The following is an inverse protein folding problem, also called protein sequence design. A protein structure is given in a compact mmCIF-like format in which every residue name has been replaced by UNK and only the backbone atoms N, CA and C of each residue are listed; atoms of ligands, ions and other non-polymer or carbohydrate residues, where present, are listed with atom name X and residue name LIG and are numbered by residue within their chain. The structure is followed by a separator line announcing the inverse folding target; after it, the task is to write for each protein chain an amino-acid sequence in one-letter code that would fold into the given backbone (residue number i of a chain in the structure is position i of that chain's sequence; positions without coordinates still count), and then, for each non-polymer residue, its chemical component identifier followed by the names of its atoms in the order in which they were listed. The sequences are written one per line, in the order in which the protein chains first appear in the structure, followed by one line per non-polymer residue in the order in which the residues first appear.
data_IF_952009928801
#
_entry.id   IF_952009928801
#
_cell.length_a   1.000
_cell.length_b   1.000
_cell.length_c   1.000
_cell.angle_alpha   90.00
_cell.angle_beta   90.00
_cell.angle_gamma   90.00
#
_symmetry.space_group_name_H-M   'P 1'
#
loop_
_entity.id
_entity.type
_entity.pdbx_description
1 polymer ?
#
# COMPACT_ATOMS: atom_id res chain seq x y z
N UNK A 1 -2.22 11.47 75.88
CA UNK A 1 -2.17 11.26 74.43
C UNK A 1 -2.80 11.22 73.28
N UNK A 2 -2.66 12.29 72.72
CA UNK A 2 -3.23 13.42 71.88
C UNK A 2 -2.58 13.88 70.49
N UNK A 3 -1.97 13.02 69.40
CA UNK A 3 -1.28 13.39 68.58
C UNK A 3 -1.53 12.03 67.49
N UNK A 4 -2.59 11.72 66.53
CA UNK A 4 -2.46 10.70 65.60
C UNK A 4 -4.36 10.87 64.92
N UNK A 5 -4.12 12.54 64.34
CA UNK A 5 -5.49 12.20 63.48
C UNK A 5 -5.52 13.52 62.48
N UNK A 6 -4.24 14.38 61.73
CA UNK A 6 -3.80 14.72 60.95
C UNK A 6 -3.42 14.69 59.48
N UNK A 7 -3.02 13.38 59.80
CA UNK A 7 -1.80 12.90 58.65
C UNK A 7 -2.69 12.15 57.36
N UNK A 8 -3.47 11.40 57.97
CA UNK A 8 -4.20 10.63 57.40
C UNK A 8 -5.36 11.27 56.10
N UNK A 9 -5.79 12.67 56.42
CA UNK A 9 -6.87 13.24 55.97
C UNK A 9 -6.27 14.03 54.28
N UNK A 10 -4.96 14.02 54.73
CA UNK A 10 -4.10 14.98 53.43
C UNK A 10 -3.92 13.88 52.60
N UNK A 11 -3.42 12.74 52.91
CA UNK A 11 -2.88 12.01 52.00
C UNK A 11 -4.17 11.22 50.85
N UNK A 12 -5.59 11.31 51.26
CA UNK A 12 -6.68 10.61 50.37
C UNK A 12 -7.23 11.75 49.31
N UNK A 13 -6.83 12.84 49.82
CA UNK A 13 -7.32 14.22 49.27
C UNK A 13 -6.65 14.38 47.62
N UNK A 14 -5.25 13.89 47.67
CA UNK A 14 -4.07 14.27 46.85
C UNK A 14 -4.09 12.74 46.29
N UNK A 15 -4.46 11.66 46.54
CA UNK A 15 -4.61 10.46 45.51
C UNK A 15 -5.70 10.63 45.05
N UNK A 16 -7.28 11.26 45.41
CA UNK A 16 -8.20 11.24 44.87
C UNK A 16 -8.32 12.67 43.50
N UNK A 17 -7.17 13.56 43.72
CA UNK A 17 -6.95 14.48 42.69
C UNK A 17 -6.26 13.88 41.58
N UNK A 18 -5.17 13.22 42.27
CA UNK A 18 -4.30 12.52 40.98
C UNK A 18 -5.27 11.94 40.42
N UNK A 19 -5.76 10.99 40.76
CA UNK A 19 -6.91 9.76 39.83
C UNK A 19 -8.02 10.45 39.74
N UNK A 20 -8.33 11.60 39.83
CA UNK A 20 -9.23 12.28 38.75
C UNK A 20 -8.53 13.08 37.80
N UNK A 21 -6.99 13.55 38.25
CA UNK A 21 -6.49 14.32 37.12
C UNK A 21 -6.32 13.07 36.38
N UNK A 22 -6.10 11.69 35.97
CA UNK A 22 -5.78 10.65 35.19
C UNK A 22 -7.12 10.55 34.08
N UNK A 23 -8.15 10.75 34.98
CA UNK A 23 -9.56 10.63 33.68
C UNK A 23 -10.08 12.03 33.15
N UNK A 24 -8.85 12.72 33.01
CA UNK A 24 -9.48 14.01 32.48
C UNK A 24 -8.36 14.34 31.21
N UNK A 25 -7.61 13.85 31.37
CA UNK A 25 -6.72 13.91 29.75
C UNK A 25 -7.89 13.39 28.36
N UNK A 26 -8.26 14.41 28.21
CA UNK A 26 -8.77 14.30 26.68
C UNK A 26 -8.02 14.08 25.73
N UNK A 27 -8.00 13.02 25.14
CA UNK A 27 -7.17 12.12 23.75
C UNK A 27 -6.86 13.27 23.04
N UNK A 28 -5.86 14.12 23.07
CA UNK A 28 -5.53 15.32 22.46
C UNK A 28 -4.79 14.75 20.82
N UNK A 29 -4.92 13.77 20.44
CA UNK A 29 -4.68 13.36 19.30
C UNK A 29 -5.72 12.19 18.32
N UNK A 30 -5.16 11.50 17.12
CA UNK A 30 -6.58 11.01 16.27
C UNK A 30 -6.88 10.18 17.06
N UNK A 31 -8.39 9.96 16.96
CA UNK A 31 -8.86 8.33 17.52
C UNK A 31 -9.07 7.48 16.45
N UNK A 32 -8.98 6.09 16.64
CA UNK A 32 -9.29 4.77 15.81
C UNK A 32 -10.91 4.53 15.81
N UNK A 33 -12.01 4.78 15.27
CA UNK A 33 -13.12 4.70 15.74
C UNK A 33 -13.72 3.24 14.74
N UNK A 34 -14.36 2.38 15.78
CA UNK A 34 -15.35 1.61 14.79
C UNK A 34 -16.84 2.23 14.63
N UNK A 35 -17.14 2.21 13.38
CA UNK A 35 -18.74 2.35 13.09
C UNK A 35 -19.42 1.56 12.39
N UNK A 36 -20.66 1.22 12.66
CA UNK A 36 -20.92 -0.28 12.29
C UNK A 36 -22.16 -0.09 11.51
N UNK A 37 -21.43 0.68 10.25
CA UNK A 37 -21.99 0.73 9.13
C UNK A 37 -20.75 0.18 7.72
N UNK A 38 -21.97 0.12 6.52
CA UNK A 38 -21.17 -0.29 5.72
C UNK A 38 -19.42 1.25 5.32
N UNK A 39 -18.53 0.85 4.78
CA UNK A 39 -17.37 2.05 5.05
C UNK A 39 -18.02 2.70 3.35
N UNK A 40 -18.79 3.06 3.09
CA UNK A 40 -20.01 3.35 1.66
C UNK A 40 -21.26 3.98 1.93
N UNK A 41 -21.26 4.21 3.38
CA UNK A 41 -22.40 4.54 4.32
C UNK A 41 -22.32 6.34 3.98
N UNK A 42 -23.88 6.70 3.62
CA UNK A 42 -23.44 8.32 3.08
C UNK A 42 -22.73 9.15 3.97
N UNK A 43 -23.23 9.18 5.56
CA UNK A 43 -23.20 10.13 6.55
C UNK A 43 -21.39 9.95 6.20
N UNK A 44 -20.61 8.69 6.06
CA UNK A 44 -19.26 8.69 6.52
C UNK A 44 -18.13 8.94 5.12
N UNK A 45 -19.32 8.78 4.01
CA UNK A 45 -18.18 9.35 2.70
C UNK A 45 -18.15 11.00 2.86
N UNK A 46 -19.89 11.61 3.20
CA UNK A 46 -19.83 12.75 3.48
C UNK A 46 -18.59 13.64 4.30
N UNK A 47 -18.61 12.75 5.23
CA UNK A 47 -17.60 13.37 6.28
C UNK A 47 -16.25 13.33 5.64
N UNK A 48 -15.91 12.51 5.34
CA UNK A 48 -14.25 11.93 4.39
C UNK A 48 -14.37 13.15 2.95
N UNK A 49 -15.59 13.47 2.40
CA UNK A 49 -15.44 14.24 0.96
C UNK A 49 -15.42 15.83 2.12
N UNK A 50 -15.63 15.99 2.87
CA UNK A 50 -15.60 17.39 3.85
C UNK A 50 -14.32 16.81 4.88
N UNK A 51 -13.37 15.94 4.40
CA UNK A 51 -12.04 16.24 5.24
C UNK A 51 -12.27 16.03 6.54
N UNK A 52 -12.83 15.50 7.10
CA UNK A 52 -13.14 15.28 8.80
C UNK A 52 -12.52 14.15 9.48
N UNK A 53 -12.43 12.91 8.29
CA UNK A 53 -12.46 11.27 8.56
C UNK A 53 -11.55 10.59 7.39
N UNK A 54 -10.91 9.70 8.12
CA UNK A 54 -10.00 8.96 6.83
C UNK A 54 -10.25 7.13 7.31
N UNK A 55 -11.25 7.18 6.43
CA UNK A 55 -11.79 6.02 6.15
C UNK A 55 -10.43 4.52 5.73
N UNK A 56 -9.91 3.62 6.59
CA UNK A 56 -9.42 2.99 6.53
C UNK A 56 -9.53 1.65 6.04
N UNK A 57 -10.77 1.04 5.88
CA UNK A 57 -11.07 -0.06 5.55
C UNK A 57 -12.56 -0.68 6.56
N UNK A 58 -12.95 -1.33 6.23
CA UNK A 58 -13.85 -2.17 7.30
C UNK A 58 -14.57 -3.55 6.21
N UNK A 59 -15.44 -3.89 6.54
CA UNK A 59 -16.55 -5.67 6.12
C UNK A 59 -17.72 -4.55 5.63
N UNK A 60 -18.80 -5.43 5.07
CA UNK A 60 -20.42 -4.29 4.83
C UNK A 60 -20.67 -3.90 6.33
N UNK A 61 -20.44 -4.80 7.25
CA UNK A 61 -21.36 -4.36 8.79
C UNK A 61 -20.41 -3.43 9.67
N UNK A 62 -19.18 -3.14 8.90
CA UNK A 62 -18.63 -2.06 9.96
C UNK A 62 -17.19 -1.37 9.21
N UNK A 63 -17.00 -0.35 9.50
CA UNK A 63 -16.06 0.70 9.09
C UNK A 63 -15.01 1.02 10.01
N UNK A 64 -13.44 0.90 9.53
CA UNK A 64 -12.59 1.60 10.65
C UNK A 64 -12.25 3.01 9.98
N UNK A 65 -12.17 4.48 11.03
CA UNK A 65 -12.14 5.30 10.27
C UNK A 65 -11.60 5.92 11.39
N UNK A 66 -10.12 6.64 11.08
CA UNK A 66 -9.73 7.81 11.77
C UNK A 66 -10.06 9.27 11.52
N UNK A 67 -10.77 9.64 13.20
CA UNK A 67 -11.26 10.82 13.23
C UNK A 67 -9.88 11.64 13.97
N UNK A 68 -9.82 12.55 13.49
CA UNK A 68 -9.05 14.08 13.97
C UNK A 68 -9.58 14.36 14.89
N UNK A 69 -8.79 14.77 16.51
CA UNK A 69 -9.12 15.58 17.37
C UNK A 69 -9.98 16.59 17.67
N UNK A 70 -9.86 17.57 16.41
CA UNK A 70 -10.51 18.93 16.20
C UNK A 70 -12.00 18.37 15.36
N UNK A 71 -11.68 17.37 14.90
CA UNK A 71 -13.13 16.61 14.33
C UNK A 71 -14.60 15.75 15.00
N UNK A 72 -14.09 15.51 15.73
CA UNK A 72 -14.67 14.72 16.62
C UNK A 72 -16.08 14.55 17.33
N UNK A 73 -16.36 16.02 17.94
CA UNK A 73 -17.73 16.27 18.27
C UNK A 73 -18.32 16.54 16.79
N UNK A 74 -18.06 16.87 15.44
CA UNK A 74 -18.62 17.16 13.99
C UNK A 74 -18.76 15.44 14.00
N UNK A 75 -18.29 14.45 13.91
CA UNK A 75 -18.47 13.52 13.23
C UNK A 75 -19.22 12.67 14.66
N UNK A 76 -19.17 12.93 15.56
CA UNK A 76 -19.94 12.11 16.35
C UNK A 76 -21.59 12.76 16.24
N UNK A 77 -21.82 13.83 16.01
CA UNK A 77 -23.22 14.16 15.86
C UNK A 77 -23.77 13.66 14.41
N UNK A 78 -22.88 14.13 13.48
CA UNK A 78 -23.38 13.28 12.05
C UNK A 78 -23.62 11.82 12.32
N UNK A 79 -23.01 11.21 13.03
CA UNK A 79 -23.13 9.66 13.32
C UNK A 79 -24.93 9.43 13.79
N UNK A 80 -24.64 10.87 14.79
CA UNK A 80 -26.11 9.84 15.58
C UNK A 80 -27.34 10.47 15.11
N UNK A 81 -27.42 11.61 13.82
CA UNK A 81 -28.33 12.13 13.05
C UNK A 81 -28.43 10.97 12.39
N UNK A 82 -27.59 10.24 11.61
CA UNK A 82 -27.65 9.03 10.53
C UNK A 82 -28.02 7.97 11.65
N UNK A 83 -28.27 7.83 12.74
CA UNK A 83 -28.71 6.69 13.76
C UNK A 83 -27.70 5.38 13.60
N UNK A 84 -26.43 5.90 13.20
CA UNK A 84 -25.22 5.01 12.96
C UNK A 84 -24.37 4.60 14.07
N UNK A 85 -24.58 4.06 14.76
CA UNK A 85 -23.67 3.63 16.19
C UNK A 85 -22.06 3.49 15.71
N UNK A 86 -20.77 3.81 16.78
CA UNK A 86 -19.92 3.31 16.82
C UNK A 86 -19.56 3.46 17.91
N UNK A 87 -18.25 2.95 17.90
CA UNK A 87 -17.20 3.13 19.39
C UNK A 87 -15.61 3.33 19.25
N UNK A 88 -14.56 3.58 20.12
CA UNK A 88 -13.68 4.24 20.08
C UNK A 88 -13.22 2.52 19.71
N UNK A 89 -11.70 2.06 19.26
CA UNK A 89 -11.29 0.86 19.40
C UNK A 89 -9.35 1.53 20.08
N UNK A 90 -9.18 2.75 19.37
CA UNK A 90 -7.81 3.29 19.99
C UNK A 90 -7.95 4.57 20.36
N UNK A 91 -7.64 5.09 21.61
CA UNK A 91 -7.78 6.41 21.81
C UNK A 91 -6.59 7.44 21.47
N UNK A 92 -5.37 6.92 21.19
CA UNK A 92 -4.56 7.52 20.69
C UNK A 92 -4.14 6.61 19.63
N UNK A 93 -4.25 7.23 18.41
CA UNK A 93 -3.60 6.22 16.90
C UNK A 93 -2.18 6.54 16.61
N UNK A 94 -2.07 7.79 16.93
CA UNK A 94 -0.30 7.94 17.08
C UNK A 94 0.29 7.42 18.08
N UNK A 95 -0.23 6.96 19.42
CA UNK A 95 0.31 5.84 19.81
C UNK A 95 0.93 4.76 19.51
N UNK A 96 -0.35 4.42 18.09
CA UNK A 96 -0.11 2.83 17.63
C UNK A 96 1.17 3.10 16.79
N UNK A 97 1.04 3.97 16.24
CA UNK A 97 2.20 4.37 15.29
C UNK A 97 3.88 4.65 15.99
N UNK A 98 4.00 5.09 17.01
CA UNK A 98 5.28 5.53 17.30
C UNK A 98 5.63 3.98 18.32
N UNK A 99 4.59 3.28 18.79
CA UNK A 99 5.05 1.73 18.94
C UNK A 99 5.36 0.75 17.76
N UNK A 100 4.48 1.00 16.82
CA UNK A 100 4.78 -0.46 16.09
C UNK A 100 5.75 0.11 14.51
N UNK A 101 6.00 1.58 14.77
CA UNK A 101 7.23 2.30 13.54
C UNK A 101 8.03 1.50 13.86
N UNK A 102 8.83 0.79 13.62
CA UNK A 102 10.47 -0.02 14.01
C UNK A 102 11.46 1.30 14.47
N UNK A 103 11.87 1.29 15.44
CA UNK A 103 12.85 2.55 15.82
C UNK A 103 13.95 2.14 14.47
N UNK A 104 14.28 3.16 13.91
CA UNK A 104 15.90 2.77 13.28
C UNK A 104 16.82 2.66 14.12
N UNK A 105 16.87 2.11 14.59
CA UNK A 105 18.90 1.97 15.49
C UNK A 105 19.34 2.26 14.36
N UNK A 106 20.58 3.16 15.17
CA UNK A 106 21.42 4.03 14.11
C UNK A 106 22.02 3.04 12.70
N UNK A 107 21.83 2.99 12.03
CA UNK A 107 21.99 2.44 11.06
C UNK A 107 23.27 2.49 10.45
N UNK A 108 23.89 1.15 10.59
CA UNK A 108 25.23 0.98 10.30
C UNK A 108 25.20 1.70 8.53
N UNK A 109 26.63 2.40 7.98
CA UNK A 109 26.21 3.02 6.89
C UNK A 109 26.75 1.99 5.46
N UNK A 110 26.30 0.85 5.88
CA UNK A 110 26.51 -0.37 5.45
C UNK A 110 25.26 -1.53 4.83
N UNK A 111 24.01 -1.23 5.33
CA UNK A 111 23.18 -2.28 5.05
C UNK A 111 22.33 -2.01 4.12
N UNK A 112 23.06 -3.35 2.59
CA UNK A 112 22.01 -3.49 1.97
C UNK A 112 20.40 -3.72 2.13
N UNK A 113 19.85 -3.15 1.15
CA UNK A 113 18.16 -3.57 1.34
C UNK A 113 17.47 -4.89 1.87
N UNK A 114 16.94 -5.46 2.53
CA UNK A 114 16.51 -6.86 2.80
C UNK A 114 14.63 -6.32 2.82
N UNK A 115 14.20 -7.80 3.13
CA UNK A 115 12.71 -7.94 3.60
C UNK A 115 12.37 -8.65 4.86
N UNK A 116 13.52 -8.04 5.48
CA UNK A 116 13.02 -7.61 7.73
C UNK A 116 12.61 -7.07 8.24
N UNK A 117 13.34 -5.49 7.43
CA UNK A 117 12.40 -3.82 7.64
C UNK A 117 12.01 -3.44 6.12
N UNK A 118 11.27 -2.58 6.89
CA UNK A 118 10.91 -1.73 5.78
C UNK A 118 12.19 -0.67 5.40
N UNK A 119 12.11 -0.20 4.54
CA UNK A 119 13.25 0.50 3.78
C UNK A 119 12.26 2.14 2.64
N UNK A 120 13.16 3.01 3.53
CA UNK A 120 12.60 4.36 2.23
C UNK A 120 13.13 4.23 1.44
N UNK A 121 12.56 5.94 0.72
CA UNK A 121 12.58 6.00 -0.71
C UNK A 121 14.46 5.61 -1.43
N UNK A 122 15.07 6.08 -0.80
CA UNK A 122 16.46 5.91 -1.08
C UNK A 122 17.25 5.00 -0.90
N UNK A 123 16.93 4.10 0.23
CA UNK A 123 17.58 2.53 0.47
C UNK A 123 16.89 1.99 -1.13
N UNK A 124 15.57 2.23 -1.28
CA UNK A 124 15.06 1.55 -2.20
C UNK A 124 15.58 1.62 -3.70
N UNK A 125 15.78 2.91 -4.24
CA UNK A 125 16.73 3.18 -5.03
C UNK A 125 18.05 3.09 -5.21
N UNK A 126 18.82 2.92 -4.11
CA UNK A 126 20.16 2.59 -4.00
C UNK A 126 20.17 1.12 -4.45
N UNK A 127 19.29 0.43 -3.80
CA UNK A 127 19.12 -1.37 -3.91
C UNK A 127 19.02 -1.60 -5.53
N UNK A 128 17.80 -0.82 -6.22
CA UNK A 128 18.02 -0.60 -7.81
C UNK A 128 18.70 -0.41 -8.54
N UNK A 129 19.75 0.60 -8.28
CA UNK A 129 20.86 1.12 -9.25
C UNK A 129 21.72 -0.02 -9.22
N UNK A 130 21.59 -0.45 -7.74
CA UNK A 130 22.81 -1.91 -7.97
C UNK A 130 23.01 -2.86 -8.50
N UNK A 131 21.49 -3.17 -8.46
CA UNK A 131 20.39 -4.19 -9.47
C UNK A 131 21.29 -4.14 -11.04
N UNK A 132 20.88 -3.18 -11.19
CA UNK A 132 20.60 -2.46 -12.70
C UNK A 132 22.23 -2.47 -12.88
N UNK A 133 22.98 -1.91 -12.50
CA UNK A 133 25.08 -2.28 -12.89
C UNK A 133 25.19 -3.99 -12.83
N UNK A 134 24.63 -4.52 -12.56
CA UNK A 134 25.12 -5.98 -11.85
C UNK A 134 24.37 -7.25 -12.14
N UNK A 135 23.27 -6.48 -13.14
CA UNK A 135 22.17 -7.85 -13.59
C UNK A 135 23.14 -8.32 -15.15
N UNK A 136 23.82 -7.51 -15.75
CA UNK A 136 24.56 -8.36 -16.96
C UNK A 136 23.30 -7.69 -18.09
N UNK A 137 22.53 -6.68 -17.90
CA UNK A 137 21.63 -6.49 -19.26
C UNK A 137 19.90 -6.99 -18.38
N UNK A 138 19.87 -7.88 -17.61
CA UNK A 138 18.42 -8.16 -17.67
C UNK A 138 17.63 -7.29 -17.02
N UNK A 139 18.26 -5.90 -16.25
CA UNK A 139 17.49 -5.40 -15.78
C UNK A 139 18.03 -3.82 -16.49
N UNK A 140 16.80 -3.11 -16.62
CA UNK A 140 17.31 -1.70 -16.87
C UNK A 140 16.33 -0.78 -16.29
N UNK A 141 16.68 0.79 -15.76
CA UNK A 141 15.85 1.62 -15.21
C UNK A 141 15.65 2.62 -15.95
N UNK A 142 14.54 2.96 -16.16
CA UNK A 142 14.26 4.57 -16.64
C UNK A 142 13.55 5.25 -15.67
N UNK A 143 13.26 6.24 -16.15
CA UNK A 143 12.65 7.29 -15.25
C UNK A 143 11.32 8.20 -15.77
N UNK A 144 10.18 8.06 -15.43
CA UNK A 144 8.60 8.31 -15.92
C UNK A 144 8.94 9.42 -15.70
N UNK A 145 9.23 10.48 -14.69
CA UNK A 145 8.54 11.46 -14.22
C UNK A 145 9.70 12.16 -12.84
N UNK A 146 9.95 13.22 -12.58
CA UNK A 146 10.25 13.66 -11.31
C UNK A 146 8.71 14.76 -10.83
N UNK A 147 8.80 13.87 -9.31
CA UNK A 147 7.87 14.65 -8.67
C UNK A 147 7.91 15.99 -8.14
N UNK A 148 7.05 16.53 -7.35
CA UNK A 148 6.78 17.86 -7.16
C UNK A 148 7.67 18.44 -5.93
N UNK A 149 8.97 17.16 -5.19
CA UNK A 149 9.72 17.79 -4.50
C UNK A 149 11.12 17.11 -5.37
N UNK A 150 11.01 16.98 -6.71
CA UNK A 150 12.37 16.80 -7.57
C UNK A 150 12.42 14.96 -7.14
N UNK A 151 12.06 14.14 -6.87
CA UNK A 151 12.62 12.87 -6.89
C UNK A 151 12.18 11.94 -8.20
N UNK A 152 12.75 11.29 -8.74
CA UNK A 152 12.29 10.59 -9.89
C UNK A 152 11.58 9.34 -9.59
N UNK A 153 10.49 9.48 -10.22
CA UNK A 153 9.51 8.24 -10.58
C UNK A 153 10.08 7.26 -11.49
N UNK A 154 10.72 5.79 -10.64
CA UNK A 154 11.65 5.12 -11.51
C UNK A 154 10.97 3.79 -11.91
N UNK A 155 10.78 3.23 -12.99
CA UNK A 155 10.65 1.71 -13.41
C UNK A 155 11.47 1.16 -14.24
N UNK A 156 11.43 -0.01 -13.67
CA UNK A 156 12.28 -1.15 -14.46
C UNK A 156 11.59 -2.36 -14.94
N UNK A 157 12.68 -2.05 -16.05
CA UNK A 157 12.46 -2.94 -17.13
C UNK A 157 13.00 -4.91 -17.09
N UNK A 158 12.19 -5.55 -16.32
CA UNK A 158 13.26 -6.96 -16.88
C UNK A 158 13.04 -7.97 -17.69
N UNK A 159 13.94 -8.60 -18.17
CA UNK A 159 13.52 -9.56 -19.37
C UNK A 159 15.10 -10.65 -19.58
N UNK A 160 14.98 -11.61 -20.24
CA UNK A 160 16.02 -12.16 -20.72
C UNK A 160 16.15 -11.17 -22.41
N UNK A 161 17.64 -10.64 -22.13
CA UNK A 161 17.82 -9.82 -23.16
C UNK A 161 18.23 -10.86 -24.86
N UNK A 162 18.32 -12.00 -24.90
CA UNK A 162 18.99 -12.71 -25.37
C UNK A 162 17.70 -13.78 -26.14
N UNK A 163 16.85 -13.68 -25.46
CA UNK A 163 15.44 -14.55 -25.70
C UNK A 163 15.10 -13.37 -27.07
N UNK A 164 14.88 -14.53 -28.24
CA UNK A 164 14.02 -13.84 -29.54
C UNK A 164 12.68 -14.32 -29.57
N UNK A 165 11.45 -13.30 -29.86
CA UNK A 165 10.84 -13.93 -29.80
C UNK A 165 9.23 -12.76 -29.01
N UNK A 166 8.13 -12.96 -29.55
CA UNK A 166 6.78 -12.50 -28.50
C UNK A 166 6.64 -13.15 -27.02
N UNK A 167 7.28 -11.89 -26.24
CA UNK A 167 6.76 -11.78 -25.00
C UNK A 167 5.77 -11.21 -24.45
N UNK A 168 4.98 -11.85 -23.21
CA UNK A 168 4.21 -11.14 -23.10
C UNK A 168 4.58 -9.84 -21.74
N UNK A 169 3.52 -8.70 -21.79
CA UNK A 169 4.42 -8.08 -21.39
C UNK A 169 3.17 -7.57 -19.95
N UNK A 170 4.36 -7.22 -18.08
CA UNK A 170 3.48 -7.84 -17.17
C UNK A 170 3.73 -5.96 -16.70
N UNK A 171 2.64 -5.15 -16.41
CA UNK A 171 3.10 -4.21 -15.28
C UNK A 171 2.63 -4.54 -14.48
N UNK A 172 3.37 -4.24 -13.06
CA UNK A 172 3.53 -3.94 -11.63
C UNK A 172 3.78 -2.87 -11.07
N UNK A 173 2.88 -2.03 -10.12
CA UNK A 173 3.46 -0.99 -9.54
C UNK A 173 2.63 -1.29 -8.29
N UNK A 174 3.86 0.04 -7.13
CA UNK A 174 3.40 -0.38 -5.32
C UNK A 174 3.75 0.51 -5.37
N UNK A 175 3.12 1.35 -4.32
CA UNK A 175 3.44 2.64 -2.90
C UNK A 175 2.75 3.83 -3.59
N UNK A 176 1.86 3.64 -4.36
CA UNK A 176 1.14 5.24 -4.97
C UNK A 176 0.48 5.40 -3.80
N UNK A 177 -0.14 4.82 -2.97
CA UNK A 177 -0.36 5.56 -1.21
C UNK A 177 0.55 5.36 -0.60
N UNK A 178 1.31 6.65 0.23
CA UNK A 178 2.75 6.57 0.83
C UNK A 178 2.48 5.81 2.13
N UNK A 179 1.63 5.47 2.55
CA UNK A 179 1.18 4.90 4.36
C UNK A 179 1.16 2.96 3.86
N UNK A 180 1.30 2.74 2.82
CA UNK A 180 0.74 1.10 2.38
C UNK A 180 2.22 0.45 2.50
N UNK A 181 3.31 0.28 3.35
CA UNK A 181 4.91 0.52 3.18
C UNK A 181 4.81 -1.25 2.74
N UNK A 182 4.08 -2.37 2.96
CA UNK A 182 4.09 -3.75 2.66
C UNK A 182 4.03 -3.68 0.89
N UNK A 183 3.22 -2.74 0.21
CA UNK A 183 3.22 -2.78 -1.37
C UNK A 183 4.64 -2.50 -2.13
N UNK A 184 5.44 -1.42 -1.33
CA UNK A 184 6.95 -0.84 -2.07
C UNK A 184 7.68 -2.88 -1.90
N UNK A 185 7.40 -3.06 -0.46
CA UNK A 185 8.45 -4.05 -0.16
C UNK A 185 8.15 -5.17 -0.99
N UNK A 186 7.26 -5.50 -1.31
CA UNK A 186 6.36 -7.15 -2.23
C UNK A 186 7.16 -6.51 -3.34
N UNK A 187 6.82 -5.52 -4.36
CA UNK A 187 7.06 -5.12 -5.35
C UNK A 187 8.94 -5.13 -5.78
N UNK A 188 9.77 -4.68 -4.52
CA UNK A 188 10.69 -4.59 -4.64
C UNK A 188 11.70 -6.60 -4.48
N UNK A 189 10.70 -6.99 -3.57
CA UNK A 189 10.88 -8.42 -3.42
C UNK A 189 11.07 -8.99 -5.06
N UNK A 190 9.99 -8.73 -5.71
CA UNK A 190 9.63 -9.45 -7.22
C UNK A 190 10.99 -8.86 -7.56
N UNK A 191 11.02 -7.62 -8.09
CA UNK A 191 12.32 -7.02 -8.59
C UNK A 191 13.78 -8.17 -8.64
N UNK A 192 13.57 -8.29 -7.29
CA UNK A 192 14.76 -9.27 -6.27
C UNK A 192 14.66 -11.02 -7.03
N UNK A 193 13.79 -11.62 -7.31
CA UNK A 193 13.27 -12.97 -7.52
C UNK A 193 13.46 -12.66 -8.89
N UNK A 194 12.94 -11.56 -9.84
CA UNK A 194 13.33 -11.77 -11.14
C UNK A 194 15.04 -11.99 -11.82
N UNK A 195 15.30 -11.17 -11.05
CA UNK A 195 16.89 -11.14 -11.34
C UNK A 195 17.58 -12.11 -10.68
N UNK A 196 16.94 -12.49 -9.77
CA UNK A 196 18.72 -13.29 -8.82
C UNK A 196 18.27 -14.91 -8.60
N UNK A 197 16.80 -15.06 -8.77
CA UNK A 197 16.07 -16.17 -9.00
C UNK A 197 16.15 -17.19 -9.68
N UNK A 198 16.93 -18.35 -9.90
CA UNK A 198 17.35 -19.09 -11.48
C UNK A 198 15.74 -19.90 -11.82
N UNK A 199 14.88 -19.93 -10.63
CA UNK A 199 13.94 -20.50 -11.09
C UNK A 199 12.59 -19.66 -11.59
N UNK A 200 13.10 -18.26 -11.67
CA UNK A 200 12.14 -16.81 -12.56
C UNK A 200 12.55 -16.95 -14.71
N UNK A 201 13.69 -16.97 -14.24
CA UNK A 201 14.44 -17.07 -15.63
C UNK A 201 14.22 -17.83 -17.06
N UNK A 202 13.47 -18.70 -16.45
CA UNK A 202 12.13 -19.83 -17.34
C UNK A 202 11.26 -18.79 -17.70
N UNK A 203 10.99 -17.72 -17.16
CA UNK A 203 9.68 -16.81 -17.35
C UNK A 203 9.86 -15.78 -18.49
N UNK A 204 11.23 -15.40 -17.96
CA UNK A 204 12.11 -13.86 -18.46
C UNK A 204 12.21 -14.31 -19.91
N UNK A 205 12.11 -15.59 -20.25
CA UNK A 205 12.65 -15.72 -21.53
C UNK A 205 11.11 -15.62 -23.02
N UNK A 206 10.06 -15.48 -22.08
CA UNK A 206 8.51 -15.53 -22.55
C UNK A 206 7.81 -14.03 -22.13
N UNK A 207 8.20 -13.64 -21.00
CA UNK A 207 8.26 -12.09 -20.65
C UNK A 207 8.87 -10.89 -20.08
N UNK A 208 8.15 -9.97 -19.95
CA UNK A 208 9.05 -8.51 -19.83
C UNK A 208 7.97 -7.93 -18.90
N UNK A 209 8.87 -7.51 -17.81
CA UNK A 209 8.18 -7.18 -16.61
C UNK A 209 8.74 -5.64 -16.81
N UNK A 210 7.67 -4.91 -16.20
CA UNK A 210 7.86 -3.29 -16.06
C UNK A 210 7.48 -3.10 -14.50
N UNK A 211 8.34 -3.17 -13.76
CA UNK A 211 8.18 -2.72 -12.14
C UNK A 211 7.95 -1.21 -12.12
N UNK A 212 7.25 -0.75 -11.14
CA UNK A 212 7.29 0.67 -10.53
C UNK A 212 7.52 0.05 -9.08
N UNK A 213 8.42 0.21 -8.31
CA UNK A 213 8.61 0.18 -6.89
C UNK A 213 7.78 0.73 -5.84
N UNK A 214 7.61 2.33 -6.09
CA UNK A 214 7.36 3.37 -5.53
C UNK A 214 6.65 4.08 -6.21
N UNK A 215 5.19 4.44 -6.94
CA UNK A 215 4.73 5.22 -7.77
C UNK A 215 4.68 6.19 -7.22
N UNK A 216 4.62 6.55 -5.90
CA UNK A 216 4.48 7.83 -5.02
C UNK A 216 6.15 8.38 -4.03
N UNK A 217 7.00 8.72 -5.01
CA UNK A 217 8.05 8.63 -4.27
C UNK A 217 8.39 9.44 -2.97
N UNK A 218 7.46 11.10 -3.12
CA UNK A 218 7.46 11.69 -2.52
C UNK A 218 6.92 11.68 -0.75
N UNK A 219 5.26 11.16 -1.52
CA UNK A 219 4.51 10.81 -0.07
C UNK A 219 5.08 9.64 0.50
N UNK A 220 5.81 8.70 -0.43
CA UNK A 220 6.41 7.59 0.72
C UNK A 220 7.67 7.95 1.75
N UNK A 221 8.55 9.27 0.98
CA UNK A 221 9.87 9.18 1.73
C UNK A 221 9.26 10.04 2.73
N UNK A 222 8.17 10.90 2.44
CA UNK A 222 7.54 11.62 3.82
C UNK A 222 7.13 11.03 4.80
N UNK A 223 6.78 9.56 4.69
CA UNK A 223 6.11 8.79 5.46
C UNK A 223 7.22 7.74 6.52
N UNK A 224 8.38 8.30 6.36
CA UNK A 224 9.74 8.01 7.11
C UNK A 224 9.89 9.18 7.87
N UNK A 225 9.42 10.18 7.93
CA UNK A 225 10.06 11.91 8.39
C UNK A 225 9.63 11.08 9.82
N UNK A 226 10.43 11.07 11.00
CA UNK A 226 10.71 11.28 12.45
C UNK A 226 9.88 12.65 13.21
N UNK A 227 10.04 13.65 12.27
CA UNK A 227 9.47 14.83 12.85
C UNK A 227 8.16 15.00 12.99
N UNK A 228 7.31 14.35 12.45
CA UNK A 228 5.92 14.11 12.23
C UNK A 228 5.96 12.69 12.35
N UNK A 229 4.67 12.07 13.50
CA UNK A 229 4.24 10.87 13.60
C UNK A 229 3.22 10.86 12.93
N UNK A 230 2.38 12.23 12.15
CA UNK A 230 1.52 11.66 11.30
C UNK A 230 1.60 11.19 9.90
N UNK A 231 3.29 11.58 9.72
CA UNK A 231 3.82 11.48 8.52
C UNK A 231 3.76 9.84 8.12
N UNK A 232 3.36 8.91 8.99
CA UNK A 232 3.20 7.29 8.82
C UNK A 232 2.43 7.24 7.68
N UNK A 233 1.13 8.12 8.56
CA UNK A 233 -0.50 7.23 8.06
C UNK A 233 -0.55 8.45 6.58
N UNK A 234 0.56 9.47 6.25
CA UNK A 234 0.12 9.85 5.11
C UNK A 234 0.04 9.03 3.90
N UNK A 235 -1.41 9.30 2.94
CA UNK A 235 -1.49 8.64 1.64
C UNK A 235 -1.14 9.20 0.69
N UNK A 236 -1.92 10.42 -0.01
CA UNK A 236 -1.36 11.14 -1.10
C UNK A 236 -0.11 11.30 -1.28
N UNK A 237 0.20 11.86 -2.87
CA UNK A 237 1.71 12.88 -3.18
C UNK A 237 1.63 13.95 -2.33
N UNK A 238 2.71 14.67 -2.42
CA UNK A 238 3.29 15.51 -1.59
C UNK A 238 2.79 17.58 -2.32
N UNK A 239 2.37 17.41 -3.22
CA UNK A 239 1.41 18.19 -4.44
C UNK A 239 1.44 19.82 -3.76
N UNK A 240 1.79 20.80 -3.78
CA UNK A 240 1.59 22.38 -2.92
C UNK A 240 0.54 22.53 -3.83
N UNK A 241 -0.67 22.17 -3.36
CA UNK A 241 -2.17 23.00 -3.77
C UNK A 241 -2.45 24.35 -3.83
N UNK A 242 -2.73 24.91 -5.12
CA UNK A 242 -2.71 26.47 -5.58
C UNK A 242 -3.85 26.98 -4.42
N UNK A 243 -3.76 28.03 -3.58
CA UNK A 243 -5.07 28.92 -2.59
C UNK A 243 -5.80 27.52 -1.75
N UNK A 244 -4.82 26.75 -1.42
CA UNK A 244 -5.32 25.40 -0.31
C UNK A 244 -4.54 25.44 0.62
N UNK A 245 -4.86 25.01 2.03
CA UNK A 245 -4.20 24.88 3.20
C UNK A 245 -3.58 23.15 3.32
N UNK A 246 -4.41 22.65 2.68
CA UNK A 246 -3.92 20.90 2.32
C UNK A 246 -3.12 20.49 1.17
N UNK A 247 -1.77 19.55 1.41
CA UNK A 247 -1.16 19.18 0.59
C UNK A 247 -1.71 17.46 -0.11
N UNK A 248 -0.86 17.71 -1.37
CA UNK A 248 -1.40 16.52 -1.49
C UNK A 248 -2.54 15.88 -2.72
N UNK A 249 -2.99 15.08 -3.44
CA UNK A 249 -3.72 14.16 -4.66
C UNK A 249 -3.55 13.02 -3.96
N UNK A 250 -4.44 12.35 -4.24
CA UNK A 250 -5.04 11.02 -4.17
C UNK A 250 -4.30 10.24 -5.28
N UNK A 251 -3.31 9.87 -5.64
CA UNK A 251 -2.50 9.94 -7.06
C UNK A 251 -3.86 8.40 -7.67
N UNK A 252 -4.27 7.73 -6.84
CA UNK A 252 -5.71 6.50 -7.45
C UNK A 252 -6.63 7.24 -7.43
N UNK A 253 -6.88 8.71 -7.58
CA UNK A 253 -8.30 9.43 -8.27
C UNK A 253 -7.46 10.21 -9.23
N UNK A 254 -6.45 10.13 -9.65
CA UNK A 254 -6.08 10.89 -10.28
C UNK A 254 -5.96 10.42 -12.20
N UNK A 255 -6.73 9.54 -12.41
CA UNK A 255 -6.22 8.64 -13.57
C UNK A 255 -7.63 9.19 -14.65
N UNK A 256 -7.51 9.58 -15.81
CA UNK A 256 -8.56 9.81 -16.89
C UNK A 256 -9.47 8.81 -17.42
N UNK A 257 -10.24 8.29 -16.59
CA UNK A 257 -11.34 6.95 -16.60
C UNK A 257 -12.96 7.19 -15.95
N UNK A 258 -13.72 8.40 -16.31
CA UNK A 258 -14.75 8.49 -15.63
C UNK A 258 -14.76 9.71 -14.24
N UNK A 259 -13.60 10.17 -14.46
CA UNK A 259 -12.93 10.37 -13.53
C UNK A 259 -13.64 11.52 -12.68
N UNK A 260 -13.51 11.28 -11.37
CA UNK A 260 -14.46 11.86 -10.22
C UNK A 260 -15.61 11.38 -9.44
N UNK A 261 -16.16 10.27 -10.00
CA UNK A 261 -17.24 9.37 -9.74
C UNK A 261 -16.40 8.80 -7.94
N UNK A 262 -17.09 9.27 -7.11
CA UNK A 262 -16.75 8.68 -5.95
C UNK A 262 -15.25 9.14 -5.23
N UNK A 263 -14.91 10.46 -5.99
CA UNK A 263 -13.43 11.12 -5.28
C UNK A 263 -13.82 12.54 -5.41
N UNK A 264 -13.58 13.08 -4.01
CA UNK A 264 -13.51 14.07 -3.51
C UNK A 264 -12.56 15.64 -4.49
N UNK A 265 -13.78 16.67 -4.45
CA UNK A 265 -13.28 17.66 -5.11
C UNK A 265 -12.32 18.47 -3.96
N UNK A 266 -12.37 18.51 -2.64
CA UNK A 266 -11.94 18.79 -1.58
C UNK A 266 -10.14 18.34 -1.56
N UNK A 267 -9.69 19.59 -1.70
CA UNK A 267 -7.99 19.38 -1.31
C UNK A 267 -7.58 18.94 -0.22
N UNK A 268 -8.43 18.64 1.31
CA UNK A 268 -8.57 18.70 2.23
C UNK A 268 -8.69 16.98 2.65
N UNK A 269 -9.16 16.56 1.70
CA UNK A 269 -10.22 15.14 1.62
C UNK A 269 -8.48 14.37 1.37
N UNK A 270 -8.81 12.88 1.71
CA UNK A 270 -8.14 11.84 1.91
C UNK A 270 -7.89 11.18 0.37
N UNK A 271 -9.20 11.26 -0.44
CA UNK A 271 -9.49 11.14 -1.64
C UNK A 271 -9.71 12.52 -3.00
N UNK A 272 -8.68 13.73 -2.24
CA UNK A 272 -8.88 14.42 -3.09
C UNK A 272 -8.63 13.96 -4.98
N UNK A 273 -9.35 14.23 -5.49
CA UNK A 273 -8.82 13.40 -7.45
C UNK A 273 -8.14 14.57 -7.68
N UNK A 274 -7.35 15.87 -7.04
CA UNK A 274 -6.59 16.55 -8.05
C UNK A 274 -7.46 18.02 -9.00
N UNK A 275 -6.92 18.54 -9.44
CA UNK A 275 -7.33 19.98 -10.10
C UNK A 275 -8.70 19.60 -11.44
N UNK A 276 -7.24 18.29 -12.10
CA UNK A 276 -8.05 17.87 -13.57
C UNK A 276 -7.78 16.00 -13.34
N UNK A 277 -7.80 14.93 -14.23
CA UNK A 277 -6.64 14.02 -14.01
C UNK A 277 -6.06 14.35 -15.34
N UNK A 278 -4.95 13.26 -14.52
CA UNK A 278 -3.47 13.60 -14.69
C UNK A 278 -3.16 14.68 -14.51
N UNK A 279 -3.44 15.51 -13.23
CA UNK A 279 -3.02 16.92 -12.94
C UNK A 279 -1.41 16.83 -12.31
N UNK A 280 -1.11 15.14 -11.71
CA UNK A 280 -0.09 15.03 -11.24
C UNK A 280 1.18 14.45 -11.89
N UNK A 281 2.36 14.95 -11.66
CA UNK A 281 3.66 14.22 -12.24
C UNK A 281 3.85 12.65 -12.59
N UNK A 282 3.64 12.62 -11.35
CA UNK A 282 3.90 10.78 -11.48
C UNK A 282 2.53 10.38 -12.31
N UNK A 283 1.24 10.66 -11.99
CA UNK A 283 0.80 9.83 -13.17
C UNK A 283 0.86 10.13 -14.22
N UNK A 284 0.89 11.16 -14.79
CA UNK A 284 1.35 11.76 -16.42
C UNK A 284 2.90 10.85 -16.44
N UNK A 285 3.53 10.55 -16.09
CA UNK A 285 5.26 10.17 -16.58
C UNK A 285 4.70 8.66 -16.51
N UNK A 286 3.65 7.77 -15.35
CA UNK A 286 3.55 6.61 -15.54
C UNK A 286 2.56 6.19 -16.89
N UNK A 287 1.58 6.96 -16.71
CA UNK A 287 0.78 6.80 -17.94
C UNK A 287 1.27 7.16 -19.32
N UNK A 288 2.33 7.98 -20.02
CA UNK A 288 2.87 7.90 -21.17
C UNK A 288 4.02 6.65 -21.11
N UNK A 289 4.49 6.17 -20.38
CA UNK A 289 5.04 5.03 -20.17
C UNK A 289 4.34 4.13 -20.25
N UNK A 290 3.28 3.73 -19.89
CA UNK A 290 2.31 2.80 -20.24
C UNK A 290 1.89 2.93 -21.67
N UNK A 291 1.23 3.77 -22.17
CA UNK A 291 1.18 4.06 -23.53
C UNK A 291 2.39 3.33 -24.72
N UNK A 292 3.45 4.12 -23.74
CA UNK A 292 4.67 3.82 -25.03
C UNK A 292 4.93 2.86 -25.00
N UNK A 293 4.65 2.01 -24.18
CA UNK A 293 5.64 0.22 -23.78
C UNK A 293 4.17 -0.35 -25.20
N UNK A 294 2.65 -0.21 -24.85
CA UNK A 294 1.56 -0.85 -24.89
C UNK A 294 1.62 -1.77 -25.03
N UNK A 295 0.58 -3.10 -25.62
CA UNK A 295 0.57 -4.56 -25.21
C UNK A 295 0.50 -4.81 -24.30
N UNK A 296 0.44 -4.27 -22.92
CA UNK A 296 -0.06 -5.02 -21.39
C UNK A 296 -0.80 -6.06 -21.65
N UNK A 297 0.07 -7.28 -21.34
CA UNK A 297 -0.98 -8.47 -21.22
C UNK A 297 -1.79 -8.76 -19.87
N UNK A 298 -0.53 -8.16 -18.61
CA UNK A 298 -0.86 -8.02 -17.23
C UNK A 298 -0.51 -6.80 -16.26
N UNK A 299 -1.98 -6.30 -15.95
CA UNK A 299 -1.51 -5.35 -14.75
C UNK A 299 -1.83 -5.33 -13.32
N UNK A 300 -1.04 -5.36 -12.04
CA UNK A 300 -1.55 -5.01 -11.10
C UNK A 300 -0.97 -3.67 -10.76
N UNK A 301 -1.79 -3.55 -9.79
CA UNK A 301 -1.59 -2.62 -8.65
C UNK A 301 -1.54 -2.99 -7.26
N UNK A 302 -0.03 -2.88 -6.38
CA UNK A 302 -0.38 -3.76 -4.64
C UNK A 302 -0.71 -2.18 -4.09
N UNK A 303 -1.57 -2.51 -3.37
CA UNK A 303 -2.17 -1.34 -2.15
C UNK A 303 -1.79 -2.45 -1.07
N UNK A 304 -2.36 -2.01 0.23
CA UNK A 304 -2.87 -2.38 1.43
C UNK A 304 -3.61 -1.71 2.48
N UNK A 305 -5.00 -2.09 2.82
CA UNK A 305 -4.71 -3.41 3.09
C UNK A 305 -6.53 -4.01 2.93
N UNK A 306 -6.12 -5.14 3.30
CA UNK A 306 -8.03 -6.04 2.73
C UNK A 306 -7.59 -7.57 2.65
N UNK A 307 -6.70 -7.76 1.83
CA UNK A 307 -6.52 -8.85 1.44
C UNK A 307 -7.59 -9.42 0.39
N UNK A 308 -7.42 -8.20 -0.60
CA UNK A 308 -8.67 -8.43 -1.79
C UNK A 308 -7.82 -8.73 -2.84
N UNK A 309 -7.97 -9.34 -4.15
CA UNK A 309 -7.97 -9.16 -5.29
C UNK A 309 -9.18 -8.91 -6.27
N UNK A 310 -9.06 -7.41 -6.65
CA UNK A 310 -9.99 -6.71 -7.14
C UNK A 310 -9.54 -6.72 -8.58
N UNK A 311 -11.04 -6.40 -9.25
CA UNK A 311 -10.70 -6.72 -10.64
C UNK A 311 -11.86 -4.96 -11.37
N UNK A 312 -11.56 -4.55 -12.27
CA UNK A 312 -12.44 -3.36 -12.74
C UNK A 312 -13.85 -3.80 -12.94
N UNK A 313 -15.18 -2.98 -12.87
CA UNK A 313 -15.00 -2.04 -12.37
C UNK A 313 -15.24 -1.46 -11.22
N UNK A 314 -14.04 -0.04 -10.55
CA UNK A 314 -14.31 0.73 -9.62
C UNK A 314 -15.32 1.63 -9.45
N UNK A 315 -15.60 2.11 -11.39
CA UNK A 315 -16.47 3.60 -10.92
C UNK A 315 -18.00 2.97 -11.01
N UNK A 316 -18.70 1.68 -11.12
CA UNK A 316 -19.45 0.72 -11.32
C UNK A 316 -19.76 -0.50 -10.58
N UNK A 317 -21.09 -0.93 -10.70
CA UNK A 317 -20.95 -2.35 -10.21
C UNK A 317 -20.91 -3.12 -11.00
N UNK A 318 -21.63 -2.61 -12.36
CA UNK A 318 -21.43 -3.23 -13.74
C UNK A 318 -20.38 -4.37 -14.15
N UNK A 319 -20.44 -5.50 -14.14
CA UNK A 319 -19.05 -6.73 -14.67
C UNK A 319 -18.48 -5.95 -15.73
N UNK A 320 -16.82 -6.07 -16.03
CA UNK A 320 -16.40 -5.86 -17.15
C UNK A 320 -16.65 -6.94 -18.09
N UNK A 321 -16.63 -7.12 -19.43
CA UNK A 321 -16.76 -8.16 -20.12
C UNK A 321 -16.20 -9.35 -20.42
N UNK A 322 -15.10 -9.57 -20.16
CA UNK A 322 -14.14 -10.64 -19.68
C UNK A 322 -14.19 -11.25 -17.89
N UNK A 323 -15.13 -10.68 -17.47
CA UNK A 323 -15.29 -11.15 -15.90
C UNK A 323 -14.75 -12.66 -15.60
N UNK A 324 -15.13 -13.77 -15.82
CA UNK A 324 -14.66 -15.06 -16.53
C UNK A 324 -13.54 -15.11 -16.41
N UNK A 325 -12.38 -14.50 -17.28
CA UNK A 325 -10.92 -14.27 -17.44
C UNK A 325 -10.50 -13.86 -15.85
N UNK A 326 -10.89 -12.85 -15.74
CA UNK A 326 -10.68 -12.11 -14.72
C UNK A 326 -10.53 -12.88 -13.13
N UNK A 327 -11.73 -13.22 -12.88
CA UNK A 327 -11.90 -14.10 -11.88
C UNK A 327 -10.95 -15.14 -12.05
N UNK A 328 -10.43 -15.97 -12.79
CA UNK A 328 -9.86 -17.44 -13.55
C UNK A 328 -8.35 -16.80 -12.72
N UNK A 329 -8.15 -15.87 -13.16
CA UNK A 329 -6.63 -15.69 -13.26
C UNK A 329 -6.26 -14.83 -11.85
N UNK A 330 -7.29 -14.23 -11.09
CA UNK A 330 -7.36 -14.20 -10.02
C UNK A 330 -7.17 -15.30 -8.91
N UNK A 331 -8.19 -16.31 -9.02
CA UNK A 331 -8.19 -17.50 -8.15
C UNK A 331 -6.67 -17.73 -8.40
N UNK A 332 -5.85 -18.12 -9.61
CA UNK A 332 -4.55 -18.50 -9.66
C UNK A 332 -3.66 -17.96 -8.56
N UNK A 333 -4.03 -16.50 -8.03
CA UNK A 333 -2.91 -15.39 -7.24
C UNK A 333 -3.61 -16.16 -5.61
N UNK A 334 -4.68 -16.26 -5.80
CA UNK A 334 -5.30 -16.35 -4.27
C UNK A 334 -5.12 -17.66 -3.84
N UNK A 335 -5.50 -19.07 -4.74
CA UNK A 335 -5.17 -20.37 -4.40
C UNK A 335 -3.74 -20.45 -3.93
N UNK A 336 -3.09 -19.99 -4.59
CA UNK A 336 -1.47 -20.03 -4.67
C UNK A 336 -1.01 -19.50 -2.78
N UNK A 337 -1.52 -18.22 -2.93
CA UNK A 337 -1.03 -17.25 -1.28
C UNK A 337 -1.91 -18.31 -0.65
N UNK A 338 -2.72 -18.65 -0.42
CA UNK A 338 -3.61 -19.87 0.47
C UNK A 338 -2.72 -20.55 0.43
N UNK A 339 -2.51 -21.48 -0.54
CA UNK A 339 -1.38 -22.75 -0.31
C UNK A 339 -0.16 -22.41 0.24
N UNK A 340 0.50 -21.47 -0.37
CA UNK A 340 1.66 -21.31 0.66
C UNK A 340 2.05 -20.63 2.07
N UNK A 341 0.72 -20.10 2.47
CA UNK A 341 0.36 -19.49 3.58
C UNK A 341 -0.15 -20.88 4.69
N UNK A 342 -0.20 -21.69 4.26
CA UNK A 342 -0.94 -22.99 4.48
C UNK A 342 -2.27 -23.01 5.60
N UNK A 343 -3.18 -21.82 4.33
CA UNK A 343 -4.53 -20.96 4.76
C UNK A 343 -4.55 -20.12 5.73
N UNK A 344 -3.38 -19.66 6.18
CA UNK A 344 -3.50 -18.28 6.83
C UNK A 344 -3.69 -17.05 6.44
N UNK A 345 -3.04 -16.61 4.77
CA UNK A 345 -3.67 -15.44 4.51
C UNK A 345 -4.69 -15.88 3.30
N UNK A 346 -5.89 -15.54 3.19
CA UNK A 346 -7.07 -15.64 2.28
C UNK A 346 -7.47 -14.43 1.72
N UNK A 347 -7.62 -14.76 0.28
CA UNK A 347 -7.58 -13.16 -0.41
C UNK A 347 -9.36 -13.55 -1.09
N UNK A 348 -10.01 -12.55 -1.01
CA UNK A 348 -11.86 -12.15 -1.68
C UNK A 348 -11.38 -11.81 -2.93
N UNK A 349 -12.34 -12.31 -4.09
CA UNK A 349 -12.00 -11.90 -5.48
C UNK A 349 -12.91 -11.47 -5.80
N UNK A 350 -13.33 -9.96 -6.35
CA UNK A 350 -14.89 -9.11 -6.61
C UNK A 350 -14.36 -8.20 -7.49
N UNK A 351 -15.09 -7.31 -8.12
CA UNK A 351 -15.03 -6.06 -8.84
C UNK A 351 -14.99 -5.41 -8.08
N UNK A 352 -14.03 -3.96 -8.12
CA UNK A 352 -13.51 -2.86 -7.35
C UNK A 352 -15.01 -2.14 -6.55
N UNK A 353 -15.46 -2.10 -7.65
CA UNK A 353 -16.99 -1.01 -7.20
C UNK A 353 -17.74 -2.21 -6.35
N UNK A 354 -18.20 -2.93 -6.56
CA UNK A 354 -18.97 -3.97 -5.96
C UNK A 354 -18.24 -4.20 -4.24
N UNK A 355 -17.34 -4.25 -3.93
CA UNK A 355 -16.74 -4.51 -2.80
C UNK A 355 -16.08 -3.54 -1.86
N UNK A 356 -15.57 -2.71 -2.50
CA UNK A 356 -14.59 -1.01 -2.33
C UNK A 356 -15.96 -0.25 -2.09
N UNK A 357 -17.38 -0.02 -3.17
CA UNK A 357 -17.55 0.98 -3.28
C UNK A 357 -16.91 1.68 -4.03
N UNK A 358 -18.38 2.64 -5.03
CA UNK A 358 -18.05 3.14 -6.24
C UNK A 358 -16.61 4.09 -5.87
N UNK A 359 -15.95 4.26 -6.59
CA UNK A 359 -14.31 4.81 -7.19
C UNK A 359 -14.00 4.96 -8.62
N UNK A 360 -13.78 6.28 -9.14
CA UNK A 360 -13.02 6.28 -10.11
C UNK A 360 -11.77 7.13 -10.22
N UNK A 361 -11.00 6.94 -11.95
CA UNK A 361 -9.33 7.64 -11.66
C UNK A 361 -8.44 6.75 -11.14
N UNK A 362 -9.08 5.42 -10.97
CA UNK A 362 -7.80 4.77 -10.62
C UNK A 362 -6.88 4.03 -11.50
N UNK A 363 -5.94 3.48 -11.39
CA UNK A 363 -5.01 3.11 -12.13
C UNK A 363 -5.55 1.66 -12.90
N UNK A 364 -6.28 1.05 -12.17
CA UNK A 364 -6.46 -0.42 -12.62
C UNK A 364 -7.82 -0.48 -13.86
N UNK A 365 -8.98 0.54 -13.05
CA UNK A 365 -9.69 0.67 -14.11
C UNK A 365 -9.32 1.18 -15.31
N UNK A 366 -8.32 2.55 -15.57
CA UNK A 366 -7.98 3.16 -16.65
C UNK A 366 -7.09 2.03 -17.26
N UNK A 367 -5.93 1.50 -16.79
CA UNK A 367 -5.13 0.35 -17.45
C UNK A 367 -6.42 -0.60 -18.42
N UNK A 368 -7.39 -1.48 -17.91
CA UNK A 368 -8.17 -1.79 -18.32
C UNK A 368 -9.11 -1.62 -19.34
N UNK A 369 -10.12 -0.11 -19.42
CA UNK A 369 -10.49 0.90 -19.95
C UNK A 369 -9.84 1.55 -21.29
N UNK A 370 -9.24 2.06 -21.04
CA UNK A 370 -8.17 3.55 -22.18
C UNK A 370 -6.67 2.53 -22.56
N UNK A 371 -6.26 1.32 -21.73
CA UNK A 371 -5.07 0.75 -22.70
C UNK A 371 -5.41 -0.67 -22.93
N UNK A 372 -6.77 -1.26 -22.62
CA UNK A 372 -7.63 -2.12 -23.40
C UNK A 372 -6.55 -3.51 -22.80
N UNK A 373 -6.08 -3.12 -21.44
CA UNK A 373 -5.01 -4.61 -20.84
C UNK A 373 -6.04 -5.43 -20.15
N UNK A 374 -6.04 -6.55 -20.66
CA UNK A 374 -6.82 -7.85 -20.81
C UNK A 374 -7.04 -8.33 -19.43
N UNK A 375 -6.10 -8.22 -18.17
CA UNK A 375 -6.51 -8.63 -17.04
C UNK A 375 -5.59 -7.55 -15.95
N UNK A 376 -6.69 -6.85 -15.39
CA UNK A 376 -6.37 -5.95 -14.67
C UNK A 376 -6.98 -5.81 -13.11
N UNK A 377 -5.87 -6.02 -12.06
CA UNK A 377 -6.26 -6.07 -11.00
C UNK A 377 -5.48 -4.94 -9.68
N UNK A 378 -5.93 -4.57 -8.95
CA UNK A 378 -5.96 -4.18 -7.93
C UNK A 378 -5.63 -5.07 -6.24
N UNK A 379 -4.83 -5.64 -5.98
CA UNK A 379 -4.26 -6.47 -5.30
C UNK A 379 -3.83 -5.76 -3.46
N UNK A 380 -5.10 -5.93 -2.56
CA UNK A 380 -4.85 -5.55 -1.38
C UNK A 380 -4.22 -6.65 -0.81
N UNK A 381 -3.09 -6.19 0.34
CA UNK A 381 -2.25 -7.23 0.52
C UNK A 381 -2.95 -7.13 1.98
N UNK A 382 -2.20 -8.00 3.23
CA UNK A 382 -2.23 -7.90 4.45
C UNK A 382 -2.54 -6.84 4.93
N UNK A 383 -2.74 -6.95 6.11
CA UNK A 383 -3.70 -7.67 6.71
C UNK A 383 -5.32 -7.42 6.48
N UNK A 384 -5.93 -7.86 7.66
CA UNK A 384 -7.94 -7.53 7.24
C UNK A 384 -7.85 -6.60 8.40
N UNK A 385 -7.13 -5.29 8.55
CA UNK A 385 -7.18 -4.80 9.83
C UNK A 385 -6.77 -4.36 10.65
N UNK A 386 -6.26 -5.76 11.54
CA UNK A 386 -5.97 -5.59 12.69
C UNK A 386 -4.37 -5.10 13.12
N UNK A 387 -3.86 -4.96 12.24
CA UNK A 387 -2.53 -4.07 11.85
C UNK A 387 -2.68 -3.09 10.74
N UNK A 388 -3.61 -3.28 9.90
CA UNK A 388 -3.75 -2.24 9.09
C UNK A 388 -2.53 -1.70 8.27
N UNK A 389 -2.69 -0.46 8.18
CA UNK A 389 -1.47 -0.17 7.52
C UNK A 389 0.25 -0.19 8.22
N UNK A 390 -0.07 -0.68 9.57
CA UNK A 390 1.10 -0.61 10.64
C UNK A 390 1.73 -2.11 10.41
N UNK A 391 1.28 -3.38 9.42
CA UNK A 391 1.61 -4.46 9.37
C UNK A 391 3.24 -4.30 9.70
N UNK A 392 3.40 -4.99 10.85
CA UNK A 392 4.91 -5.39 11.36
C UNK A 392 5.66 -6.18 10.89
N UNK A 393 7.25 -5.57 10.72
CA UNK A 393 8.09 -5.93 10.35
C UNK A 393 8.28 -7.76 10.27
N UNK A 394 8.08 -8.42 11.37
CA UNK A 394 8.06 -9.68 11.27
C UNK A 394 7.09 -10.20 10.27
N UNK A 395 6.06 -9.95 9.84
CA UNK A 395 5.19 -10.44 8.40
C UNK A 395 6.06 -10.14 7.46
N UNK A 396 6.80 -8.85 7.14
CA UNK A 396 7.35 -8.70 5.67
C UNK A 396 7.95 -10.09 4.80
N UNK A 397 8.54 -10.94 5.34
CA UNK A 397 9.18 -11.83 4.73
C UNK A 397 8.22 -13.08 4.38
N UNK A 398 7.08 -13.15 5.36
CA UNK A 398 5.95 -14.26 4.92
C UNK A 398 5.21 -13.65 3.88
N UNK A 399 5.03 -12.08 3.66
CA UNK A 399 3.93 -12.03 3.05
C UNK A 399 4.52 -11.39 1.60
N UNK A 400 5.55 -11.20 1.34
CA UNK A 400 6.40 -10.94 0.45
C UNK A 400 6.56 -12.52 -0.46
N UNK A 401 7.18 -13.62 0.19
CA UNK A 401 7.13 -14.63 -0.19
C UNK A 401 5.94 -15.36 -0.99
N UNK A 402 4.55 -15.26 -0.10
CA UNK A 402 3.88 -15.78 -0.47
C UNK A 402 2.87 -15.19 -1.64
N UNK A 403 3.05 -13.56 -1.71
CA UNK A 403 2.09 -12.98 -2.69
C UNK A 403 3.33 -12.99 -4.13
N UNK A 404 4.70 -13.84 -3.85
CA UNK A 404 5.63 -13.11 -5.23
C UNK A 404 5.09 -14.91 -5.58
N UNK A 405 4.82 -15.90 -4.99
CA UNK A 405 4.19 -16.89 -5.60
C UNK A 405 3.20 -17.36 -6.27
N UNK A 406 1.95 -16.30 -5.54
CA UNK A 406 0.94 -15.91 -6.78
C UNK A 406 0.77 -15.17 -7.95
N UNK A 407 1.88 -13.87 -7.51
CA UNK A 407 2.41 -13.39 -8.99
C UNK A 407 2.92 -14.16 -9.65
N UNK A 408 3.97 -15.10 -9.53
CA UNK A 408 4.50 -16.08 -10.86
C UNK A 408 3.53 -16.89 -10.88
N UNK A 409 2.89 -17.88 -10.29
CA UNK A 409 1.40 -18.21 -11.09
C UNK A 409 0.81 -17.68 -11.62
N UNK A 410 0.34 -16.45 -11.69
CA UNK A 410 -0.32 -15.78 -12.83
C UNK A 410 -0.03 -15.59 -13.80
N UNK A 411 1.44 -15.30 -13.98
CA UNK A 411 2.36 -15.05 -15.42
C UNK A 411 2.58 -16.22 -15.68
N UNK A 412 2.90 -17.49 -14.85
CA UNK A 412 2.98 -18.16 -15.46
C UNK A 412 2.02 -18.95 -16.44
N UNK A 413 0.69 -18.83 -15.98
CA UNK A 413 -0.60 -19.13 -16.39
C UNK A 413 -1.10 -18.45 -17.75
N UNK A 414 -0.64 -17.13 -17.78
CA UNK A 414 -0.61 -16.27 -19.09
C UNK A 414 0.63 -16.72 -20.03
N UNK A 415 1.07 -17.16 -19.52
CA UNK A 415 2.44 -17.39 -20.12
C UNK A 415 2.46 -19.12 -21.17
N UNK A 416 1.74 -19.79 -20.27
CA UNK A 416 1.58 -21.15 -20.76
C UNK A 416 2.94 -21.78 -20.81
N UNK A 417 3.47 -21.45 -19.51
CA UNK A 417 4.83 -22.10 -19.22
C UNK A 417 4.75 -23.43 -18.15
N UNK A 418 3.62 -23.86 -17.98
CA UNK A 418 3.69 -24.99 -17.20
C UNK A 418 2.50 -24.89 -15.71
N UNK A 419 2.86 -25.31 -14.46
CA UNK A 419 1.87 -25.64 -13.10
C UNK A 419 2.93 -24.58 -12.69
N UNK A 420 2.03 -23.99 -11.52
CA UNK A 420 1.83 -22.95 -10.58
C UNK A 420 3.11 -23.28 -9.59
N UNK A 421 4.64 -23.17 -9.57
CA UNK A 421 5.17 -23.57 -8.43
C UNK A 421 6.74 -23.41 -8.99
N UNK A 422 7.56 -22.24 -8.46
CA UNK A 422 8.95 -22.57 -8.47
C UNK A 422 9.23 -23.53 -7.49
N UNK A 423 10.64 -24.61 -7.66
CA UNK A 423 10.56 -25.40 -6.78
C UNK A 423 11.22 -25.25 -5.83
N UNK A 424 10.22 -25.30 -4.34
CA UNK A 424 10.86 -24.97 -2.98
C UNK A 424 12.32 -24.98 -2.81
N UNK A 425 13.19 -24.36 -2.71
CA UNK A 425 14.30 -24.34 -1.70
C UNK A 425 13.93 -24.52 -0.58
N UNK A 426 14.32 -25.07 0.12
CA UNK A 426 14.52 -25.36 1.56
C UNK A 426 15.47 -24.42 2.16
N UNK A 427 14.85 -23.64 2.88
CA UNK A 427 15.53 -21.90 3.55
C UNK A 427 16.24 -21.43 2.60
N UNK A 428 15.74 -20.17 2.54
CA UNK A 428 16.41 -18.83 2.47
C UNK A 428 17.24 -18.80 3.04
N UNK A 429 18.58 -19.35 3.89
CA UNK A 429 19.68 -18.31 4.46
C UNK A 429 19.99 -17.68 3.18
N UNK A 430 19.79 -16.32 3.68
CA UNK A 430 19.96 -14.97 2.47
C UNK A 430 21.98 -15.33 2.39
N UNK A 431 22.14 -16.20 1.05
CA UNK A 431 23.58 -16.35 1.22
C UNK A 431 24.61 -15.11 0.80
N UNK A 432 24.79 -14.48 1.81
CA UNK A 432 25.50 -14.03 2.31
C UNK A 432 26.81 -14.74 2.60
N UNK A 433 27.98 -15.40 1.55
CA UNK A 433 28.98 -16.27 2.03
C UNK A 433 29.64 -14.34 2.63
N UNK A 434 30.08 -14.78 4.26
CA UNK A 434 30.78 -14.11 5.01
C UNK A 434 32.34 -13.97 3.91
N UNK A 435 32.99 -13.12 4.04
CA UNK A 435 34.46 -13.71 3.09
C UNK A 435 35.21 -14.24 3.93
N UNK A 436 35.94 -15.34 3.88
CA UNK A 436 36.56 -16.17 3.90
C UNK A 436 37.88 -15.43 5.09
N UNK A 437 38.21 -15.46 5.36
CA UNK A 437 39.42 -15.14 6.68
C UNK A 437 40.59 -15.55 5.62
N UNK A 438 40.92 -15.33 4.84
CA UNK A 438 42.73 -15.56 3.98
C UNK A 438 43.40 -14.86 4.23
N UNK A 439 44.66 -15.04 5.12
CA UNK A 439 45.95 -14.21 5.52
C UNK A 439 45.45 -13.36 6.31
N UNK A 440 45.86 -13.34 7.78
CA UNK A 440 47.61 -13.20 8.61
C UNK A 440 47.98 -14.02 9.18
N UNK A 441 49.39 -14.54 9.18
CA UNK A 441 49.88 -15.74 9.60
C UNK A 441 50.49 -16.35 8.20
#
# INVERSE_FOLDING_TARGET
MACVSLLQMLGAACVLAVAAAVQGLEATGPQLWRVETSPHHRALRSLQDEGHVDIWGGTGSYAQVMVEAEARDRVERALQEAGVEHRVEVEDALSLVEQKTPSRRKRAVNLQMDWNTYHDYYDIESYIRTMNLTSRGYLRQEVAATTDEGRPVGVVRITDPTATGPKKKIWIEGGIHAREWISPAVTTFLIHQLVTNPTWQPLLRVTEWYLVPVANPDGYQHSFSRDDTRARLWRKNRRNNVNARCKGVDLNRNWDLKWGVGASGNPCSETYKGSSAFSEPETQGLERMMRLIGDIDLFITFHSFGQTVLYPWGWTVKPPANVNMLKRVARKFADTVRKESNGSTVYEIGGSGPLYGLASGATDDWAYGELAVPLSYTIELPDKGHFGFLLPESRISSTVMETASGVYCMASYISNTGPCAPRRTRNPSWGFRRPSPRFWG
#
